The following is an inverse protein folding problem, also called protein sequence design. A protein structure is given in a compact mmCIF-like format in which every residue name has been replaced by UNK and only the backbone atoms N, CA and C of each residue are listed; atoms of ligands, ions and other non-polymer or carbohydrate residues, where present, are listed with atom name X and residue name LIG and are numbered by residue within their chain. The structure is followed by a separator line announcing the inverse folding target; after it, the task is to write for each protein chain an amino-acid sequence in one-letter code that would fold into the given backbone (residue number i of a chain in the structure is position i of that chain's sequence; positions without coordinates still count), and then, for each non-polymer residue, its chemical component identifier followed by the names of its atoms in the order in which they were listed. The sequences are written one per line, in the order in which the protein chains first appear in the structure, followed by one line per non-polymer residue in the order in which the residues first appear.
data_IF_610551984784
#
_entry.id   IF_610551984784
#
_cell.length_a   1.000
_cell.length_b   1.000
_cell.length_c   1.000
_cell.angle_alpha   90.00
_cell.angle_beta   90.00
_cell.angle_gamma   90.00
#
_symmetry.space_group_name_H-M   'P 1'
#
loop_
_entity.id
_entity.type
_entity.pdbx_description
1 polymer ?
#
# COMPACT_ATOMS: atom_id res chain seq x y z
N UNK A 1 -4.72 -9.18 21.91
CA UNK A 1 -5.90 -8.43 21.40
C UNK A 1 -6.04 -7.36 20.38
N UNK A 2 -4.73 -7.08 20.49
CA UNK A 2 -3.77 -6.06 19.61
C UNK A 2 -3.34 -6.41 18.33
N UNK A 3 -2.85 -7.31 18.30
CA UNK A 3 -2.27 -8.15 17.01
C UNK A 3 -3.51 -8.52 15.97
N UNK A 4 -4.77 -9.13 16.17
CA UNK A 4 -5.82 -9.58 15.84
C UNK A 4 -6.23 -8.01 15.33
N UNK A 5 -6.94 -6.96 16.17
CA UNK A 5 -7.17 -5.65 15.41
C UNK A 5 -5.98 -4.69 13.98
N UNK A 6 -4.95 -5.23 14.35
CA UNK A 6 -3.34 -5.19 13.38
C UNK A 6 -3.35 -5.54 12.18
N UNK A 7 -4.35 -7.25 12.18
CA UNK A 7 -4.49 -8.06 11.14
C UNK A 7 -5.62 -7.43 10.35
N UNK A 8 -6.82 -7.29 11.97
CA UNK A 8 -7.95 -6.71 10.63
C UNK A 8 -8.10 -5.00 9.95
N UNK A 9 -7.32 -4.52 10.70
CA UNK A 9 -7.27 -3.01 10.40
C UNK A 9 -6.19 -3.18 8.74
N UNK A 10 -5.04 -3.73 8.87
CA UNK A 10 -4.01 -3.88 7.53
C UNK A 10 -5.02 -4.99 6.58
N UNK A 11 -5.60 -5.98 6.48
CA UNK A 11 -5.69 -6.67 5.78
C UNK A 11 -7.28 -5.77 4.95
N UNK A 12 -7.79 -5.21 5.79
CA UNK A 12 -8.99 -4.46 5.36
C UNK A 12 -8.51 -3.12 4.40
N UNK A 13 -7.85 -2.81 4.76
CA UNK A 13 -7.11 -1.57 3.87
C UNK A 13 -6.41 -1.75 2.70
N UNK A 14 -6.04 -3.11 2.38
CA UNK A 14 -4.89 -3.86 1.81
C UNK A 14 -6.13 -4.32 0.64
N UNK A 15 -6.98 -5.10 1.43
CA UNK A 15 -8.34 -5.33 0.06
C UNK A 15 -9.09 -4.44 -0.51
N UNK A 16 -9.32 -3.31 0.16
CA UNK A 16 -10.19 -2.12 -0.28
C UNK A 16 -9.37 -1.87 -0.99
N UNK A 17 -8.10 -1.47 -0.81
CA UNK A 17 -7.33 -0.78 -1.70
C UNK A 17 -7.19 -1.69 -2.62
N UNK A 18 -6.85 -2.74 -3.26
CA UNK A 18 -6.84 -3.96 -4.03
C UNK A 18 -7.66 -3.73 -5.06
N UNK A 19 -8.91 -3.86 -4.53
CA UNK A 19 -10.51 -4.45 -5.01
C UNK A 19 -10.34 -2.50 -6.31
N UNK A 20 -10.25 -1.82 -5.55
CA UNK A 20 -10.22 -0.45 -5.62
C UNK A 20 -9.37 -0.31 -7.40
N UNK A 21 -8.28 -0.38 -7.05
CA UNK A 21 -7.05 -0.40 -8.17
C UNK A 21 -7.50 -1.59 -9.38
N UNK A 22 -7.95 -2.84 -9.19
CA UNK A 22 -7.99 -4.22 -10.20
C UNK A 22 -9.63 -3.74 -10.85
N UNK A 23 -10.35 -2.44 -10.24
CA UNK A 23 -11.57 -2.19 -10.89
C UNK A 23 -11.20 -1.04 -11.67
N UNK A 24 -10.23 -0.64 -10.64
CA UNK A 24 -10.25 1.37 -11.80
C UNK A 24 -8.99 0.75 -13.05
N UNK A 25 -8.52 -0.60 -13.15
CA UNK A 25 -7.71 -0.76 -14.32
C UNK A 25 -8.74 -1.12 -15.09
N UNK A 26 -9.53 -2.20 -14.74
CA UNK A 26 -10.96 -2.10 -15.64
C UNK A 26 -12.25 -1.48 -16.03
N UNK A 27 -11.80 0.13 -16.04
CA UNK A 27 -12.53 1.14 -16.15
C UNK A 27 -13.80 0.82 -15.40
N UNK A 28 -13.84 0.04 -14.08
CA UNK A 28 -15.61 -0.26 -13.60
C UNK A 28 -15.22 0.04 -12.28
N UNK A 29 -14.43 1.26 -11.57
CA UNK A 29 -14.32 1.17 -9.69
C UNK A 29 -15.63 2.13 -10.09
N UNK A 30 -15.82 2.09 -8.39
CA UNK A 30 -16.98 2.96 -7.63
C UNK A 30 -17.37 2.48 -6.30
N UNK A 31 -17.69 3.06 -6.13
CA UNK A 31 -18.19 2.82 -3.94
C UNK A 31 -18.47 1.96 -3.67
N UNK A 32 -19.75 1.30 -4.52
CA UNK A 32 -20.31 0.09 -4.62
C UNK A 32 -19.28 -1.43 -4.74
N UNK A 33 -19.39 -0.82 -6.29
CA UNK A 33 -18.21 -2.33 -6.36
C UNK A 33 -17.53 -2.58 -5.77
N UNK A 34 -16.46 -1.38 -5.46
CA UNK A 34 -15.20 -1.26 -4.67
C UNK A 34 -15.26 -1.87 -2.78
N UNK A 35 -16.34 -1.76 -2.29
CA UNK A 35 -16.81 -1.89 -1.25
C UNK A 35 -17.21 -3.39 -1.15
N UNK A 36 -17.77 -4.12 -2.31
CA UNK A 36 -18.42 -5.47 -2.46
C UNK A 36 -17.19 -6.17 -2.54
N UNK A 37 -16.33 -6.13 -3.40
CA UNK A 37 -15.23 -6.48 -3.73
C UNK A 37 -13.92 -6.17 -2.37
N UNK A 38 -14.09 -5.39 -2.04
CA UNK A 38 -12.88 -5.18 -1.02
C UNK A 38 -13.34 -6.17 -0.03
N UNK A 39 -14.52 -5.99 0.39
CA UNK A 39 -15.44 -6.38 1.53
C UNK A 39 -15.38 -8.14 1.31
N UNK A 40 -15.32 -8.27 0.06
CA UNK A 40 -15.24 -10.29 -0.31
C UNK A 40 -13.74 -10.83 0.06
N UNK A 41 -12.93 -9.96 -0.61
CA UNK A 41 -10.99 -9.85 -0.74
C UNK A 41 -10.68 -10.03 0.96
N UNK A 42 -11.71 -9.34 1.99
CA UNK A 42 -11.07 -9.29 3.25
C UNK A 42 -11.48 -10.07 4.01
N UNK A 43 -13.25 -10.57 3.66
CA UNK A 43 -13.70 -11.88 4.71
C UNK A 43 -12.63 -13.01 4.23
N UNK A 44 -11.99 -13.07 3.00
CA UNK A 44 -11.21 -14.59 2.24
C UNK A 44 -9.64 -14.41 3.13
N UNK A 45 -9.07 -13.02 2.96
CA UNK A 45 -7.93 -13.00 4.11
C UNK A 45 -7.99 -13.13 5.28
N UNK A 46 -8.85 -13.01 6.21
CA UNK A 46 -9.66 -13.01 7.03
C UNK A 46 -9.21 -14.43 7.86
N UNK A 47 -10.35 -15.75 6.53
CA UNK A 47 -10.62 -16.87 7.07
C UNK A 47 -8.81 -17.68 7.02
N UNK A 48 -8.63 -17.12 5.54
CA UNK A 48 -7.09 -17.47 5.32
C UNK A 48 -6.14 -17.12 6.66
N UNK A 49 -6.07 -16.39 7.28
CA UNK A 49 -5.45 -15.83 8.35
C UNK A 49 -5.71 -16.46 9.68
N UNK A 50 -7.03 -17.00 9.81
CA UNK A 50 -7.58 -17.88 10.83
C UNK A 50 -8.03 -17.67 12.57
N UNK A 51 -8.40 -17.89 13.43
CA UNK A 51 -8.91 -17.03 14.60
C UNK A 51 -7.59 -17.71 15.69
N UNK A 52 -7.20 -18.79 15.31
CA UNK A 52 -6.24 -19.26 16.01
C UNK A 52 -4.56 -18.49 16.70
N UNK A 53 -4.64 -18.41 17.96
CA UNK A 53 -3.34 -17.44 18.56
C UNK A 53 -2.11 -17.97 18.03
N UNK A 54 -1.28 -16.83 17.34
CA UNK A 54 0.77 -17.18 16.78
C UNK A 54 1.09 -18.07 17.55
N UNK A 55 1.30 -19.49 17.22
CA UNK A 55 1.84 -20.14 18.22
C UNK A 55 3.38 -20.13 18.17
N UNK A 56 4.30 -19.36 19.11
CA UNK A 56 5.50 -18.93 18.87
C UNK A 56 6.14 -18.94 20.24
N UNK A 57 7.95 -18.77 20.59
CA UNK A 57 7.69 -18.41 22.03
C UNK A 57 7.49 -17.22 22.46
N UNK A 58 6.26 -17.20 23.28
CA UNK A 58 5.25 -16.43 23.99
C UNK A 58 6.30 -15.14 24.59
N UNK A 59 6.07 -14.08 24.08
CA UNK A 59 6.97 -12.87 24.47
C UNK A 59 5.56 -12.58 25.30
N UNK A 60 5.90 -12.10 26.35
CA UNK A 60 4.56 -11.50 27.43
C UNK A 60 4.35 -10.58 26.64
N UNK A 61 3.01 -10.65 26.75
CA UNK A 61 2.21 -9.16 26.36
C UNK A 61 2.21 -8.16 26.49
N UNK A 62 2.67 -7.08 25.57
CA UNK A 62 3.34 -5.57 26.32
C UNK A 62 2.76 -4.73 27.28
N UNK A 63 3.01 -4.14 27.95
CA UNK A 63 2.57 -3.49 29.27
C UNK A 63 1.41 -2.61 28.64
N UNK A 64 0.43 -2.78 29.50
CA UNK A 64 -0.94 -1.78 28.92
C UNK A 64 -0.44 -0.58 28.76
N UNK A 65 0.32 0.12 29.64
CA UNK A 65 0.62 1.45 29.45
C UNK A 65 1.34 1.78 27.76
N UNK A 66 2.05 0.72 27.68
CA UNK A 66 2.94 0.98 26.28
C UNK A 66 2.17 0.83 25.26
N UNK A 67 1.02 0.25 24.88
CA UNK A 67 -0.41 0.02 24.13
C UNK A 67 -0.87 1.41 23.89
N UNK A 68 -1.50 2.10 25.63
CA UNK A 68 -2.06 3.27 25.32
C UNK A 68 -1.35 4.13 24.95
N UNK A 69 0.36 4.26 25.00
CA UNK A 69 0.79 5.43 24.81
C UNK A 69 1.31 5.57 23.78
N UNK A 70 1.22 3.94 23.00
CA UNK A 70 1.31 3.93 21.57
C UNK A 70 0.57 4.60 20.43
N UNK A 71 -0.44 4.09 20.88
CA UNK A 71 -2.04 4.42 20.18
C UNK A 71 -2.03 6.10 20.64
N UNK A 72 -2.00 6.64 21.53
CA UNK A 72 -1.87 7.47 21.75
C UNK A 72 -0.83 8.75 20.95
N UNK A 73 -0.15 8.46 20.74
CA UNK A 73 0.96 8.81 19.50
C UNK A 73 0.86 8.66 18.51
N UNK A 74 -0.05 7.35 18.14
CA UNK A 74 -0.18 7.53 16.31
C UNK A 74 -1.49 8.22 16.21
N UNK A 75 -2.85 8.56 17.54
CA UNK A 75 -3.72 9.37 17.06
C UNK A 75 -3.38 10.56 17.43
N UNK A 76 -2.18 11.03 17.98
CA UNK A 76 -2.23 12.49 17.80
C UNK A 76 -0.62 13.01 16.44
N UNK A 77 0.07 12.07 16.16
CA UNK A 77 0.62 11.96 14.64
C UNK A 77 -0.41 12.20 13.67
N UNK A 78 -1.59 11.29 13.52
CA UNK A 78 -2.45 11.30 12.60
C UNK A 78 -3.13 12.50 12.68
N UNK A 79 -3.86 13.33 14.06
CA UNK A 79 -4.74 14.39 13.81
C UNK A 79 -4.03 15.16 13.58
N UNK A 80 -2.95 15.40 13.74
CA UNK A 80 -1.60 16.85 14.01
C UNK A 80 -1.40 16.86 12.07
N UNK A 81 -1.45 15.67 11.35
CA UNK A 81 -1.31 15.45 9.83
C UNK A 81 -2.47 15.78 9.09
N UNK A 82 -3.63 15.62 9.65
CA UNK A 82 -4.84 16.00 9.00
C UNK A 82 -5.27 17.19 8.17
N UNK A 83 -4.79 18.00 8.33
CA UNK A 83 -5.31 19.84 8.41
C UNK A 83 -3.85 20.43 7.64
N UNK A 84 -2.41 20.41 7.40
CA UNK A 84 -2.05 20.93 7.06
C UNK A 84 -1.65 20.27 5.39
N UNK A 85 -2.85 19.99 4.63
CA UNK A 85 -2.35 19.38 3.39
C UNK A 85 -1.64 20.21 2.41
N UNK A 86 -0.82 20.18 1.97
CA UNK A 86 -0.21 20.87 0.67
C UNK A 86 -1.46 21.05 -0.55
N UNK A 87 -1.63 21.65 -1.00
CA UNK A 87 -2.81 21.85 -2.33
C UNK A 87 -1.29 22.02 -3.09
N UNK A 88 -1.76 20.86 -3.62
CA UNK A 88 -1.11 20.70 -5.38
C UNK A 88 -1.89 20.34 -6.34
N UNK A 89 -1.81 21.74 -6.87
CA UNK A 89 -2.64 22.16 -8.36
C UNK A 89 -1.61 21.55 -9.55
N UNK A 90 -0.51 21.92 -9.59
CA UNK A 90 0.37 21.62 -10.25
C UNK A 90 0.60 19.89 -10.77
N UNK A 91 0.81 19.38 -11.52
CA UNK A 91 0.85 18.07 -11.76
C UNK A 91 2.20 17.48 -12.59
N UNK A 92 2.98 18.42 -12.41
CA UNK A 92 4.37 18.31 -12.80
C UNK A 92 5.77 17.50 -12.06
N UNK A 93 4.77 16.80 -10.92
CA UNK A 93 5.78 15.83 -9.50
C UNK A 93 4.73 15.24 -8.76
N UNK A 94 5.09 14.08 -8.42
CA UNK A 94 4.47 12.74 -7.84
C UNK A 94 3.17 13.35 -7.15
N UNK A 95 2.99 14.18 -6.34
CA UNK A 95 2.11 14.66 -5.45
C UNK A 95 0.73 15.15 -6.24
N UNK A 96 1.23 15.82 -7.44
CA UNK A 96 0.17 16.25 -8.22
C UNK A 96 -0.44 15.75 -9.26
N UNK A 97 0.51 14.43 -9.50
CA UNK A 97 -0.20 13.25 -10.47
C UNK A 97 -1.06 12.36 -9.16
N UNK A 98 -0.74 12.29 -8.33
CA UNK A 98 -1.58 11.65 -7.22
C UNK A 98 -2.63 11.87 -7.35
N UNK A 99 -3.07 13.38 -6.81
CA UNK A 99 -4.02 14.06 -6.76
C UNK A 99 -5.00 14.01 -7.96
N UNK A 100 -4.25 14.37 -8.84
CA UNK A 100 -4.66 14.27 -10.24
C UNK A 100 -5.38 13.24 -10.70
N UNK A 101 -5.06 12.17 -10.40
CA UNK A 101 -5.32 10.76 -10.83
C UNK A 101 -6.44 10.30 -9.41
N UNK A 102 -5.90 10.97 -8.36
CA UNK A 102 -7.34 9.76 -7.26
C UNK A 102 -8.04 10.52 -7.73
N UNK A 103 -8.54 11.95 -8.29
CA UNK A 103 -9.91 13.02 -8.60
C UNK A 103 -10.56 11.90 -9.60
N UNK A 104 -9.49 11.92 -10.95
CA UNK A 104 -10.00 11.53 -12.01
C UNK A 104 -10.50 9.95 -11.48
N UNK A 105 -9.97 9.08 -11.04
CA UNK A 105 -10.96 7.58 -10.42
C UNK A 105 -11.91 7.94 -9.50
N UNK A 106 -11.96 8.64 -9.10
CA UNK A 106 -13.12 9.00 -7.91
C UNK A 106 -14.44 9.56 -8.79
N UNK A 107 -14.10 10.38 -9.89
CA UNK A 107 -15.18 10.72 -10.51
C UNK A 107 -15.61 9.95 -11.81
N UNK A 108 -14.50 8.84 -12.42
CA UNK A 108 -14.59 8.56 -13.64
C UNK A 108 -14.52 6.75 -13.54
N UNK A 109 -13.94 6.10 -12.37
CA UNK A 109 -14.28 4.97 -12.39
C UNK A 109 -13.06 4.24 -12.85
N UNK A 110 -12.03 5.05 -13.72
CA UNK A 110 -11.10 4.76 -14.72
C UNK A 110 -9.58 5.20 -14.49
N UNK A 111 -8.56 4.96 -14.70
CA UNK A 111 -7.42 5.54 -15.01
C UNK A 111 -6.71 5.95 -15.69
N UNK A 112 -7.48 6.61 -17.24
CA UNK A 112 -7.25 7.48 -18.28
C UNK A 112 -8.22 8.40 -18.57
N UNK A 113 -7.62 9.33 -18.75
CA UNK A 113 -8.17 10.55 -18.62
C UNK A 113 -8.65 11.18 -19.91
N UNK A 114 -10.07 11.53 -20.26
CA UNK A 114 -10.54 11.39 -21.48
C UNK A 114 -10.20 13.09 -21.76
N UNK A 115 -10.35 14.18 -22.81
CA UNK A 115 -10.65 15.13 -23.10
C UNK A 115 -9.29 16.18 -23.09
N UNK A 116 -8.28 15.57 -23.63
CA UNK A 116 -6.71 16.07 -23.33
C UNK A 116 -6.79 17.24 -24.20
N UNK A 117 -6.64 17.31 -25.50
CA UNK A 117 -6.94 18.31 -26.72
C UNK A 117 -7.77 19.02 -26.88
N UNK A 118 -8.87 18.61 -26.74
CA UNK A 118 -10.24 19.26 -27.06
C UNK A 118 -10.78 20.43 -25.71
N UNK A 119 -9.72 20.20 -25.04
CA UNK A 119 -10.07 20.94 -23.72
C UNK A 119 -9.38 22.46 -23.77
N UNK A 120 -8.75 22.27 -24.54
CA UNK A 120 -7.38 23.35 -25.11
C UNK A 120 -7.63 23.83 -25.91
N UNK A 121 -8.21 25.34 -26.71
CA UNK A 121 -8.65 25.71 -27.66
C UNK A 121 -7.06 26.11 -28.06
N UNK A 122 -7.01 25.87 -29.65
CA UNK A 122 -5.96 26.04 -30.44
C UNK A 122 -4.83 24.85 -30.42
N UNK A 123 -4.72 23.49 -29.37
CA UNK A 123 -3.58 22.50 -29.41
C UNK A 123 -4.13 21.15 -30.59
N UNK A 124 -3.57 21.29 -31.31
CA UNK A 124 -3.63 20.54 -32.30
C UNK A 124 -3.03 18.85 -31.83
N UNK A 125 -2.02 18.64 -30.56
CA UNK A 125 -1.78 17.83 -30.30
C UNK A 125 -1.35 17.62 -28.61
N UNK A 126 -1.36 16.95 -27.55
CA UNK A 126 -0.57 16.99 -26.71
C UNK A 126 0.80 16.57 -26.48
N UNK A 127 1.72 16.43 -27.47
CA UNK A 127 3.06 16.55 -28.08
C UNK A 127 3.67 17.66 -27.51
N UNK A 128 4.53 17.48 -26.22
CA UNK A 128 5.02 18.92 -25.77
C UNK A 128 4.51 19.11 -24.47
N UNK A 129 3.33 19.06 -23.98
CA UNK A 129 2.42 19.27 -22.97
C UNK A 129 2.63 18.22 -22.04
N UNK A 130 2.74 16.73 -22.76
CA UNK A 130 3.11 15.67 -21.71
C UNK A 130 4.53 15.40 -21.89
N UNK A 131 4.74 16.55 -20.87
CA UNK A 131 6.65 16.08 -20.63
C UNK A 131 6.68 14.70 -20.16
N UNK A 132 7.69 14.15 -20.47
CA UNK A 132 8.36 13.01 -19.56
C UNK A 132 8.29 13.03 -18.03
N UNK A 133 8.74 14.38 -17.79
CA UNK A 133 8.78 14.72 -16.26
C UNK A 133 7.37 14.89 -15.56
N UNK A 134 6.44 15.13 -16.60
CA UNK A 134 4.95 15.26 -15.68
C UNK A 134 4.34 13.72 -15.39
N UNK A 135 4.76 12.75 -15.39
CA UNK A 135 4.05 11.65 -15.00
C UNK A 135 2.57 11.43 -15.93
N UNK A 136 2.96 11.67 -17.32
CA UNK A 136 1.44 11.44 -17.62
C UNK A 136 2.03 11.20 -19.06
N UNK A 137 1.52 10.37 -20.46
CA UNK A 137 1.73 10.12 -22.18
C UNK A 137 0.51 10.34 -22.44
N UNK A 138 0.41 9.95 -23.49
CA UNK A 138 -0.17 9.70 -24.79
C UNK A 138 -1.25 8.17 -24.41
N UNK A 139 -2.29 7.94 -24.32
CA UNK A 139 -2.37 6.12 -24.64
C UNK A 139 -2.39 5.85 -26.28
N UNK A 140 -1.56 4.78 -27.14
CA UNK A 140 -2.02 4.46 -27.67
C UNK A 140 -1.98 5.14 -29.31
N UNK A 141 -1.72 6.34 -29.17
CA UNK A 141 -1.19 7.21 -30.48
C UNK A 141 -2.44 8.33 -30.05
N UNK A 142 -3.63 7.75 -29.30
CA UNK A 142 -5.16 8.79 -29.46
C UNK A 142 -4.45 9.93 -28.46
N UNK A 143 -4.41 11.55 -28.65
CA UNK A 143 -4.02 12.63 -28.95
C UNK A 143 -4.77 13.02 -27.44
N UNK A 144 -5.92 12.56 -27.62
CA UNK A 144 -6.68 12.71 -26.49
C UNK A 144 -7.05 12.19 -25.18
N UNK A 145 -6.61 11.29 -24.94
CA UNK A 145 -6.49 10.51 -24.06
C UNK A 145 -4.66 10.38 -23.56
N UNK A 146 -4.85 10.64 -22.13
CA UNK A 146 -3.60 10.89 -21.01
C UNK A 146 -3.81 9.60 -20.13
N UNK A 147 -2.50 9.12 -20.14
CA UNK A 147 -2.47 7.93 -18.94
C UNK A 147 -1.49 8.26 -17.62
N UNK A 148 -1.65 8.60 -16.42
CA UNK A 148 -1.35 8.65 -15.63
C UNK A 148 -0.18 7.63 -15.34
N UNK A 149 0.88 7.85 -15.19
CA UNK A 149 2.37 7.28 -15.30
C UNK A 149 2.30 6.71 -13.34
N UNK A 150 3.11 5.51 -13.11
CA UNK A 150 3.56 5.34 -12.17
C UNK A 150 2.50 4.26 -11.96
N UNK A 151 2.47 3.91 -10.35
CA UNK A 151 1.61 3.33 -9.79
C UNK A 151 0.69 3.57 -8.90
N UNK A 152 -0.32 2.62 -9.03
CA UNK A 152 -1.52 3.58 -9.23
C UNK A 152 -2.67 3.24 -7.16
N UNK A 153 -1.55 2.50 -6.50
CA UNK A 153 -2.41 2.28 -5.63
C UNK A 153 -2.98 3.12 -4.56
N UNK A 154 -1.89 4.06 -4.50
CA UNK A 154 -2.08 5.63 -4.26
C UNK A 154 -3.25 6.49 -4.49
N UNK A 155 -2.99 6.65 -5.41
CA UNK A 155 -4.46 7.61 -6.28
C UNK A 155 -5.75 6.71 -6.14
N UNK A 156 -5.76 5.16 -5.64
CA UNK A 156 -6.62 4.98 -6.05
C UNK A 156 -7.12 4.95 -4.06
N UNK A 157 -6.39 4.74 -3.05
CA UNK A 157 -6.26 5.50 -1.66
C UNK A 157 -6.88 6.57 -1.30
N UNK A 158 -6.86 7.72 -2.51
CA UNK A 158 -7.14 9.10 -2.33
C UNK A 158 -8.98 9.01 -2.48
N UNK A 159 -8.93 8.33 -3.97
CA UNK A 159 -10.79 7.84 -4.47
C UNK A 159 -11.45 7.45 -3.47
N UNK A 160 -10.64 6.13 -2.49
CA UNK A 160 -11.70 5.33 -1.46
C UNK A 160 -11.77 6.86 -0.23
N UNK A 161 -10.98 7.46 0.01
CA UNK A 161 -11.05 8.64 0.54
C UNK A 161 -12.22 9.35 0.94
N UNK A 162 -12.29 9.94 -1.26
CA UNK A 162 -13.20 10.97 -1.56
C UNK A 162 -14.78 10.42 -1.62
N UNK A 163 -14.75 8.83 -1.93
CA UNK A 163 -16.24 8.15 -2.27
C UNK A 163 -16.64 8.01 -0.33
N UNK A 164 -15.80 7.72 1.07
CA UNK A 164 -16.05 7.84 2.23
C UNK A 164 -16.31 8.90 3.03
N UNK A 165 -15.69 10.29 2.43
CA UNK A 165 -16.44 11.73 2.95
C UNK A 165 -15.83 12.69 1.98
N UNK A 166 -16.21 12.61 1.11
CA UNK A 166 -15.81 14.10 0.09
C UNK A 166 -14.75 14.58 0.02
N UNK A 167 -14.24 15.42 -0.71
CA UNK A 167 -13.08 16.05 -0.13
C UNK A 167 -12.21 16.23 1.25
N UNK A 168 -13.00 16.30 2.50
CA UNK A 168 -12.73 15.93 3.58
C UNK A 168 -11.81 14.99 3.73
N UNK A 169 -12.25 13.75 2.90
CA UNK A 169 -11.87 12.37 3.45
C UNK A 169 -11.09 12.12 2.06
N UNK A 170 -10.68 12.27 0.95
CA UNK A 170 -9.94 12.48 0.25
C UNK A 170 -8.15 13.46 0.73
N UNK A 171 -8.78 14.32 1.56
CA UNK A 171 -7.89 15.50 2.02
C UNK A 171 -7.40 14.71 3.26
N UNK A 172 -7.69 13.72 4.32
CA UNK A 172 -7.52 12.96 5.46
C UNK A 172 -6.64 12.01 5.01
N UNK A 173 -6.88 11.13 3.71
CA UNK A 173 -6.24 10.07 3.26
C UNK A 173 -4.75 9.83 3.28
N UNK A 174 -3.78 10.28 2.91
CA UNK A 174 -2.78 10.30 3.60
C UNK A 174 -2.24 10.44 4.80
N UNK A 175 -2.73 11.40 5.83
CA UNK A 175 -2.65 11.11 7.23
C UNK A 175 -3.25 10.02 8.07
N UNK A 176 -4.38 9.53 7.08
CA UNK A 176 -4.87 8.21 7.83
C UNK A 176 -3.64 7.05 7.40
N UNK A 177 -3.40 7.11 6.58
CA UNK A 177 -2.05 6.24 6.15
C UNK A 177 -1.15 6.48 6.99
N UNK A 178 -0.41 6.93 6.51
CA UNK A 178 0.72 7.61 8.20
C UNK A 178 0.30 7.01 9.48
N UNK A 179 -0.76 7.21 9.56
CA UNK A 179 -1.84 6.94 11.05
C UNK A 179 -1.24 5.19 11.59
N UNK A 180 -1.85 4.70 9.94
CA UNK A 180 -1.64 3.31 9.96
C UNK A 180 -0.54 2.67 10.04
N UNK A 181 0.44 2.86 9.08
CA UNK A 181 2.23 2.98 9.12
C UNK A 181 2.61 3.14 10.19
N UNK A 182 2.69 4.24 10.57
CA UNK A 182 3.21 3.76 12.41
C UNK A 182 2.49 3.19 12.93
N UNK A 183 1.31 2.53 12.90
CA UNK A 183 0.69 1.57 14.16
C UNK A 183 1.28 0.15 13.08
N UNK A 184 1.83 0.02 12.09
CA UNK A 184 1.89 -1.58 11.76
C UNK A 184 3.80 -1.40 11.89
N UNK A 185 4.57 0.07 12.03
CA UNK A 185 5.65 0.27 12.80
C UNK A 185 5.58 -0.39 14.09
N UNK A 186 4.68 0.11 14.53
CA UNK A 186 4.78 -0.06 16.40
C UNK A 186 4.55 -1.53 16.57
N UNK A 187 3.84 -1.83 15.86
CA UNK A 187 3.39 -3.39 15.42
C UNK A 187 4.20 -4.21 15.42
N UNK A 188 5.60 -4.06 14.21
CA UNK A 188 6.49 -4.71 13.88
C UNK A 188 7.29 -4.38 14.96
N UNK A 189 7.56 -3.04 16.02
CA UNK A 189 8.79 -2.41 16.76
C UNK A 189 8.63 -3.63 18.32
N UNK A 190 7.36 -4.10 18.76
CA UNK A 190 6.84 -4.72 19.52
C UNK A 190 7.13 -6.09 19.43
N UNK A 191 7.48 -6.78 18.01
CA UNK A 191 7.96 -7.90 17.95
C UNK A 191 9.31 -8.17 18.01
N UNK A 192 10.30 -7.11 18.00
CA UNK A 192 11.54 -7.15 17.90
C UNK A 192 12.26 -6.62 18.63
N UNK A 193 11.77 -5.30 19.46
CA UNK A 193 12.35 -4.51 20.29
C UNK A 193 11.32 -4.95 22.34
N UNK A 194 12.35 -4.34 22.61
CA UNK A 194 11.77 -4.54 24.39
C UNK A 194 10.28 -3.26 24.41
N UNK A 195 9.80 -3.44 25.59
CA UNK A 195 8.09 -2.67 24.92
C UNK A 195 8.90 -1.30 24.75
N UNK A 196 9.57 -0.22 26.09
CA UNK A 196 9.86 0.64 26.32
C UNK A 196 10.67 1.65 24.76
N UNK A 197 11.32 0.73 24.20
CA UNK A 197 12.04 0.74 22.42
C UNK A 197 11.43 1.06 21.85
N UNK A 198 10.49 0.04 21.69
CA UNK A 198 9.26 -0.04 20.76
C UNK A 198 8.31 1.37 20.62
N UNK A 199 7.78 1.78 21.87
CA UNK A 199 7.42 3.05 22.27
C UNK A 199 8.19 4.38 21.25
N UNK A 200 9.87 4.34 22.15
CA UNK A 200 10.61 4.76 21.69
C UNK A 200 11.05 4.94 20.75
N UNK A 201 11.21 4.36 19.78
CA UNK A 201 10.95 4.29 18.18
C UNK A 201 9.94 4.81 17.64
N UNK A 202 9.01 4.63 17.78
CA UNK A 202 7.75 4.94 17.54
C UNK A 202 7.17 6.49 17.47
N UNK A 203 7.84 6.68 18.71
CA UNK A 203 7.75 8.11 19.07
C UNK A 203 9.08 9.31 18.14
N UNK A 204 9.96 8.58 17.99
CA UNK A 204 10.72 9.05 16.82
C UNK A 204 10.45 9.41 15.52
N UNK A 205 10.04 8.17 14.82
CA UNK A 205 9.28 8.03 13.66
C UNK A 205 8.33 9.40 13.65
N UNK A 206 7.19 9.10 14.71
CA UNK A 206 6.24 10.52 14.47
C UNK A 206 6.69 11.91 14.52
N UNK A 207 7.87 12.06 15.02
CA UNK A 207 8.58 13.49 15.11
C UNK A 207 9.16 13.78 13.80
N UNK A 208 10.01 12.78 13.24
CA UNK A 208 10.81 12.73 12.10
C UNK A 208 10.42 13.17 11.23
N UNK A 209 11.18 14.43 10.44
CA UNK A 209 10.92 15.72 9.44
C UNK A 209 10.41 14.59 8.00
N UNK A 210 11.39 13.49 7.69
CA UNK A 210 10.55 13.25 6.89
C UNK A 210 9.97 12.49 6.74
N UNK A 211 9.07 12.17 7.73
CA UNK A 211 7.69 11.17 7.54
C UNK A 211 6.65 12.44 7.88
N UNK A 212 6.50 13.11 8.40
CA UNK A 212 5.93 14.73 8.41
C UNK A 212 5.76 14.89 6.86
N UNK A 213 6.66 15.03 6.37
CA UNK A 213 6.89 15.93 4.71
C UNK A 213 5.77 14.61 4.09
N UNK A 214 6.72 13.60 4.08
CA UNK A 214 5.80 12.47 2.98
C UNK A 214 4.24 12.11 3.33
N UNK A 215 4.08 12.52 4.75
CA UNK A 215 2.69 11.99 5.63
C UNK A 215 1.60 13.39 4.80
N UNK A 216 2.23 14.46 4.83
CA UNK A 216 1.44 15.39 4.30
C UNK A 216 1.74 15.98 2.79
N UNK A 217 2.19 15.30 2.20
CA UNK A 217 2.66 15.49 0.82
C UNK A 217 2.32 15.04 -0.32
N UNK A 218 1.15 14.62 0.22
CA UNK A 218 0.61 13.11 -0.80
C UNK A 218 1.37 12.56 -1.67
N UNK A 219 2.17 11.80 -1.02
CA UNK A 219 3.04 10.95 -1.41
C UNK A 219 2.65 9.40 -1.39
N UNK A 220 3.42 8.46 -2.34
CA UNK A 220 3.22 6.89 -1.76
C UNK A 220 4.12 6.51 -1.21
N UNK A 221 5.39 7.14 -0.68
CA UNK A 221 6.02 6.52 0.98
C UNK A 221 4.98 5.61 1.96
N UNK A 222 4.18 6.44 2.71
CA UNK A 222 3.64 5.85 3.72
C UNK A 222 2.93 4.99 3.67
N UNK A 223 2.46 4.82 2.53
CA UNK A 223 1.43 3.56 1.78
C UNK A 223 2.50 2.34 1.57
N UNK A 224 3.58 2.73 1.14
CA UNK A 224 4.27 1.47 1.33
C UNK A 224 5.30 1.13 2.04
N UNK A 225 5.38 2.27 3.13
CA UNK A 225 6.24 1.77 4.85
C UNK A 225 4.49 1.04 5.52
N UNK A 226 3.09 1.63 5.49
CA UNK A 226 2.33 0.46 5.56
C UNK A 226 2.23 -0.66 5.57
N UNK A 227 2.06 -0.91 4.31
CA UNK A 227 2.41 -2.46 3.90
C UNK A 227 3.44 -3.12 4.05
N UNK A 228 4.86 -2.43 4.14
CA UNK A 228 6.32 -3.22 3.68
C UNK A 228 6.42 -3.75 5.61
N UNK A 229 5.70 -2.73 6.57
CA UNK A 229 6.10 -3.19 8.10
C UNK A 229 4.70 -3.80 8.48
N UNK A 230 3.67 -3.98 8.23
CA UNK A 230 2.31 -4.72 8.09
C UNK A 230 3.09 -6.44 7.19
N UNK A 231 3.64 -5.92 6.46
CA UNK A 231 4.11 -7.71 5.62
C UNK A 231 5.14 -8.49 6.50
N UNK A 232 6.09 -7.27 7.45
CA UNK A 232 6.85 -7.93 8.01
C UNK A 232 6.49 -8.69 9.19
N UNK A 233 5.53 -7.67 9.95
CA UNK A 233 4.93 -8.47 11.16
C UNK A 233 4.02 -9.71 11.02
N UNK A 234 3.37 -9.46 9.63
CA UNK A 234 2.44 -10.57 9.47
C UNK A 234 3.56 -12.21 8.85
N UNK A 235 4.41 -11.56 8.02
CA UNK A 235 5.59 -12.54 8.34
C UNK A 235 6.44 -13.42 9.45
N UNK A 236 6.82 -12.59 10.32
CA UNK A 236 7.03 -13.17 11.87
C UNK A 236 6.16 -13.89 12.22
N UNK A 237 4.40 -13.48 12.39
CA UNK A 237 3.59 -14.24 12.78
C UNK A 237 3.36 -15.60 12.12
N UNK A 238 3.31 -15.46 11.06
CA UNK A 238 3.03 -16.36 9.72
C UNK A 238 4.11 -17.58 10.44
N UNK A 239 5.80 -17.42 10.12
CA UNK A 239 6.66 -17.84 10.29
C UNK A 239 6.91 -18.56 12.11
N UNK A 240 6.22 -18.27 12.93
CA UNK A 240 6.17 -18.67 13.93
C UNK A 240 4.61 -19.60 14.11
N UNK A 241 3.75 -19.59 13.37
CA UNK A 241 2.92 -20.50 13.02
C UNK A 241 2.95 -21.64 12.19
N UNK A 242 4.32 -21.60 11.60
CA UNK A 242 4.65 -22.79 10.30
C UNK A 242 4.75 -23.86 11.16
N UNK A 243 4.38 -25.17 10.87
CA UNK A 243 3.99 -25.48 9.39
C UNK A 243 2.26 -25.91 9.99
N UNK A 244 1.84 -25.46 10.88
CA UNK A 244 0.54 -25.30 11.63
C UNK A 244 -0.71 -24.76 10.57
N UNK A 245 -0.43 -23.69 10.14
CA UNK A 245 -1.07 -22.37 9.64
C UNK A 245 -0.17 -21.82 8.44
N UNK A 246 -0.25 -22.62 7.40
CA UNK A 246 0.18 -22.67 6.09
C UNK A 246 -0.33 -21.22 5.55
N UNK A 247 -1.81 -20.94 5.26
CA UNK A 247 -2.10 -19.78 5.13
C UNK A 247 -1.47 -18.63 5.46
N UNK A 248 -1.13 -18.24 6.42
CA UNK A 248 -0.79 -17.36 7.43
C UNK A 248 0.48 -16.96 6.41
N UNK A 249 0.94 -17.85 5.47
CA UNK A 249 2.48 -17.28 4.58
C UNK A 249 2.08 -16.68 3.40
N UNK A 250 0.64 -17.41 3.09
CA UNK A 250 -0.10 -16.80 2.08
C UNK A 250 -0.51 -15.28 2.18
N UNK A 251 -0.94 -14.84 3.35
CA UNK A 251 -1.59 -13.70 3.79
C UNK A 251 -0.22 -12.86 3.63
N UNK A 252 0.54 -13.32 4.42
CA UNK A 252 1.63 -12.36 4.46
C UNK A 252 2.35 -12.32 3.05
N UNK A 253 2.45 -12.92 2.25
CA UNK A 253 2.81 -12.49 0.85
C UNK A 253 1.56 -11.98 -0.15
N UNK A 254 0.50 -12.20 0.12
CA UNK A 254 -0.62 -11.22 -0.73
C UNK A 254 -0.18 -9.45 0.17
N UNK A 255 0.11 -9.26 0.96
CA UNK A 255 0.48 -7.94 2.14
C UNK A 255 1.83 -7.43 1.22
N UNK A 256 3.08 -8.43 1.44
CA UNK A 256 3.65 -8.22 0.96
C UNK A 256 3.92 -7.92 -0.54
N UNK A 257 3.77 -8.28 -1.49
CA UNK A 257 3.04 -7.82 -2.38
C UNK A 257 2.85 -6.34 -3.30
N UNK A 258 1.36 -6.62 -2.34
CA UNK A 258 0.55 -5.36 -2.62
C UNK A 258 1.34 -3.99 -2.34
N UNK A 259 3.01 -4.32 -1.96
CA UNK A 259 4.05 -2.84 -2.40
C UNK A 259 4.38 -2.85 -3.70
N UNK A 260 4.14 -3.83 -4.34
CA UNK A 260 4.57 -3.67 -5.60
C UNK A 260 3.71 -2.75 -6.72
N UNK A 261 2.28 -2.44 -6.04
CA UNK A 261 1.31 -1.21 -6.76
C UNK A 261 1.31 -0.54 -5.79
N UNK A 262 2.17 0.42 -5.09
CA UNK A 262 2.76 1.46 -4.57
C UNK A 262 3.61 2.06 -5.01
N UNK A 263 4.59 1.40 -5.25
CA UNK A 263 6.11 1.73 -5.73
C UNK A 263 7.04 0.45 -6.58
N UNK A 264 6.75 0.98 -7.98
CA UNK A 264 8.08 -0.41 -8.40
C UNK A 264 9.46 -0.29 -7.79
N UNK A 265 10.23 0.66 -7.36
CA UNK A 265 11.11 -0.16 -6.50
C UNK A 265 11.23 -1.50 -5.43
N UNK A 266 9.75 -1.29 -4.67
CA UNK A 266 9.56 -2.16 -3.49
C UNK A 266 9.56 -3.31 -4.34
N UNK A 267 10.04 -3.58 -5.75
CA UNK A 267 10.66 -5.12 -6.17
C UNK A 267 11.80 -5.47 -5.80
N UNK A 268 12.82 -4.57 -4.91
CA UNK A 268 13.64 -5.11 -4.07
C UNK A 268 13.53 -5.97 -2.65
N UNK A 269 12.24 -5.37 -2.37
CA UNK A 269 11.98 -5.39 -1.27
C UNK A 269 11.41 -6.81 -1.31
N UNK A 270 10.50 -7.26 -2.46
CA UNK A 270 10.23 -8.47 -2.69
C UNK A 270 11.09 -9.52 -2.97
N UNK A 271 11.83 -9.45 -4.10
CA UNK A 271 13.09 -10.16 -4.14
C UNK A 271 13.67 -10.71 -3.17
N UNK A 272 13.68 -9.79 -1.79
CA UNK A 272 14.52 -10.23 -0.47
C UNK A 272 13.81 -11.28 0.72
N UNK A 273 12.30 -10.91 0.43
CA UNK A 273 11.58 -11.34 1.51
C UNK A 273 11.44 -12.95 1.31
N UNK A 274 11.74 -13.57 0.44
CA UNK A 274 11.63 -15.17 0.24
C UNK A 274 12.69 -15.67 0.52
N UNK A 275 13.86 -14.91 0.66
CA UNK A 275 15.22 -15.16 0.78
C UNK A 275 15.00 -15.30 2.35
N UNK A 276 14.16 -14.17 3.60
CA UNK A 276 14.23 -14.28 4.99
C UNK A 276 13.54 -15.31 5.40
N UNK A 277 11.99 -15.85 4.61
CA UNK A 277 11.55 -16.71 4.53
C UNK A 277 12.06 -18.07 4.65
N UNK A 278 12.90 -18.35 4.02
CA UNK A 278 13.65 -19.81 3.64
C UNK A 278 14.78 -19.07 4.75
N UNK A 279 15.27 -18.22 4.90
CA UNK A 279 16.12 -18.38 6.60
C UNK A 279 15.56 -18.49 7.82
N UNK A 280 14.65 -18.02 7.98
CA UNK A 280 13.69 -17.98 9.18
C UNK A 280 12.93 -19.46 8.79
N UNK A 281 12.60 -19.98 8.23
CA UNK A 281 11.79 -21.44 8.15
C UNK A 281 13.10 -22.44 8.66
N UNK A 282 14.53 -22.11 8.01
CA UNK A 282 15.51 -23.42 8.04
C UNK A 282 15.50 -23.20 9.39
N UNK A 283 16.05 -21.67 9.98
CA UNK A 283 16.47 -21.22 11.82
C UNK A 283 15.16 -22.46 12.86
N UNK A 284 14.05 -22.73 12.19
CA UNK A 284 12.94 -23.57 13.43
C UNK A 284 13.37 -25.05 13.26
N UNK A 285 14.79 -25.58 12.38
CA UNK A 285 15.01 -27.09 11.74
C UNK A 285 14.40 -27.65 11.29
N UNK A 286 12.97 -26.65 10.29
CA UNK A 286 12.51 -27.25 9.69
C UNK A 286 13.03 -27.05 7.47
N UNK A 287 14.26 -27.30 7.82
CA UNK A 287 14.97 -26.92 6.37
C UNK A 287 14.13 -28.27 5.19
N UNK A 288 13.57 -29.06 5.54
CA UNK A 288 13.06 -30.18 4.76
C UNK A 288 11.19 -29.25 4.20
N UNK A 289 11.29 -28.43 4.57
CA UNK A 289 9.94 -27.72 4.72
C UNK A 289 9.79 -26.67 3.64
N UNK A 290 10.77 -25.87 3.52
CA UNK A 290 11.29 -24.56 3.07
C UNK A 290 10.59 -24.60 2.15
N UNK A 291 10.49 -25.25 0.80
CA UNK A 291 9.97 -25.08 -0.56
C UNK A 291 8.36 -25.33 -0.54
N UNK A 292 7.92 -25.73 0.56
CA UNK A 292 6.63 -25.66 1.05
C UNK A 292 6.13 -24.18 1.17
N UNK A 293 6.83 -23.88 2.26
CA UNK A 293 6.78 -22.55 2.81
C UNK A 293 6.85 -21.03 2.17
N UNK A 294 7.18 -21.29 0.72
CA UNK A 294 8.04 -20.39 0.13
C UNK A 294 6.54 -21.20 -0.91
N UNK A 295 6.46 -22.32 -1.54
CA UNK A 295 5.00 -21.81 -2.50
C UNK A 295 4.17 -21.16 -1.78
N UNK A 296 3.84 -21.48 -0.47
CA UNK A 296 2.43 -20.77 0.15
C UNK A 296 2.36 -18.95 0.21
N UNK A 297 3.85 -18.71 0.30
CA UNK A 297 4.28 -16.67 0.33
C UNK A 297 3.84 -16.66 -1.03
N UNK A 298 4.59 -17.58 -2.07
CA UNK A 298 4.85 -16.94 -3.58
C UNK A 298 2.78 -17.28 -4.27
N UNK A 299 2.25 -18.43 -3.51
CA UNK A 299 0.83 -18.61 -4.25
C UNK A 299 -0.29 -16.88 -3.12
N UNK A 300 0.40 -16.65 -2.44
CA UNK A 300 -0.71 -15.12 -1.78
C UNK A 300 -0.08 -14.10 -2.59
N UNK A 301 1.75 -13.52 -2.88
CA UNK A 301 1.77 -12.86 -3.64
C UNK A 301 1.82 -12.96 -5.08
N UNK A 302 1.34 -13.85 -5.64
CA UNK A 302 0.86 -14.13 -7.39
C UNK A 302 -0.14 -13.42 -7.48
N UNK A 303 -1.48 -12.81 -6.83
CA UNK A 303 -2.10 -12.03 -7.12
C UNK A 303 -2.27 -10.50 -7.43
N UNK A 304 -1.51 -9.74 -6.22
CA UNK A 304 -1.07 -8.70 -6.10
C UNK A 304 -0.12 -8.43 -7.04
N UNK A 305 1.19 -9.07 -7.52
CA UNK A 305 1.99 -9.25 -8.16
C UNK A 305 1.39 -9.11 -10.05
N UNK A 306 0.51 -10.06 -9.82
CA UNK A 306 -0.28 -10.13 -11.07
C UNK A 306 -0.80 -8.21 -11.64
N UNK A 307 -1.70 -7.71 -10.58
CA UNK A 307 -2.55 -6.87 -10.84
C UNK A 307 -1.38 -5.58 -10.79
N UNK A 308 -0.25 -5.49 -10.12
CA UNK A 308 1.06 -4.81 -10.60
C UNK A 308 1.42 -4.82 -12.19
N UNK A 309 1.54 -5.83 -12.10
CA UNK A 309 2.11 -6.23 -13.57
C UNK A 309 1.51 -5.64 -14.98
N UNK A 310 -0.09 -6.02 -14.70
CA UNK A 310 -0.95 -5.07 -15.64
C UNK A 310 -1.21 -4.24 -16.01
N UNK A 311 -1.37 -3.53 -14.30
CA UNK A 311 -1.17 -1.86 -13.87
C UNK A 311 0.35 -1.07 -14.77
N UNK A 312 0.88 -1.34 -14.68
CA UNK A 312 2.47 -0.99 -15.25
C UNK A 312 2.43 -1.10 -16.80
N UNK A 313 1.92 -2.30 -17.13
CA UNK A 313 2.41 -2.74 -18.18
C UNK A 313 1.13 -1.87 -19.44
N UNK A 314 -0.29 -1.63 -18.42
CA UNK A 314 -1.10 -1.41 -19.70
C UNK A 314 -1.49 0.17 -18.96
N UNK A 315 -1.07 0.65 -17.87
CA UNK A 315 -1.27 1.50 -17.53
C UNK A 315 -0.22 2.90 -17.37
N UNK A 316 0.65 2.51 -17.65
CA UNK A 316 2.22 2.87 -17.63
C UNK A 316 3.59 2.48 -18.18
N UNK A 317 3.43 2.13 -19.46
CA UNK A 317 4.04 1.31 -20.41
C UNK A 317 5.68 2.40 -20.49
N UNK A 318 5.17 3.62 -21.10
CA UNK A 318 6.36 4.59 -20.56
C UNK A 318 7.39 4.88 -19.28
N UNK A 319 6.57 4.58 -18.19
CA UNK A 319 7.43 4.66 -17.49
C UNK A 319 8.02 3.47 -17.27
N UNK A 320 7.54 2.23 -17.15
CA UNK A 320 8.65 0.91 -17.53
C UNK A 320 9.61 1.41 -18.66
N UNK A 321 9.52 1.77 -19.58
CA UNK A 321 10.77 2.12 -20.42
C UNK A 321 11.96 3.04 -20.31
N UNK A 322 11.52 4.40 -19.19
CA UNK A 322 12.00 4.57 -18.88
C UNK A 322 13.19 4.29 -17.58
N UNK A 323 12.49 3.74 -17.14
CA UNK A 323 13.15 2.87 -16.16
C UNK A 323 14.21 1.55 -16.79
N UNK A 324 14.07 1.07 -17.45
CA UNK A 324 14.86 0.45 -18.14
C UNK A 324 16.09 0.98 -19.11
N UNK A 325 15.16 2.40 -19.25
CA UNK A 325 16.82 3.54 -20.46
C UNK A 325 17.74 3.70 -19.42
N UNK A 326 17.11 3.86 -17.92
CA UNK A 326 18.37 4.50 -17.14
C UNK A 326 19.13 3.24 -16.32
N UNK A 327 19.11 1.95 -16.27
CA UNK A 327 19.43 0.90 -15.70
C UNK A 327 20.44 0.62 -16.48
#
# INVERSE_FOLDING_TARGET
RYVRAMVVLVTGFVAVSMAGLTLAIAGVAGPLQVGVVGLALWAALLVLWGRAPVSGPARPDPRTWVLVAGLLVIAVSGAANVRPQGLYVLTNRDPGIYVAGGRWMAEHGNLVVDGGVEAVPGLDSLDGLVAAGAGQTETDGDPNRIQIQGAHLFPTVLAVGEWVAGDVGFGAAPAVVGALALAAFFWLALKLLPDWAALAATVALAVDFAWIYTVRGYLSGPTLLLVGFAAAALLLDAVASWPTRPTRLAVAGFVAATALTARVDAGVVILTVPVLVAVLVRRQGAGARTGRALGWWCLGAAGPAAVAAVDLSLRSPRYLSDLGSEA
#
